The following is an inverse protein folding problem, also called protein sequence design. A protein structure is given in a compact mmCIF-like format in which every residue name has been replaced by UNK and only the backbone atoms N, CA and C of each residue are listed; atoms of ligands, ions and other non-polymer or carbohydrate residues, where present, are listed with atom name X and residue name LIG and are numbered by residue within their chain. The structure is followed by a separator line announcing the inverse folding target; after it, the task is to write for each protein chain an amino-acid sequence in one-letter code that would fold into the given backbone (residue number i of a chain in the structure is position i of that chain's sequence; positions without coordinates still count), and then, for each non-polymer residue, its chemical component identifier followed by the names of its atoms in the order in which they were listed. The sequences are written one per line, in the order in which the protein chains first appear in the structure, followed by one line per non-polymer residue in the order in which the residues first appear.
data_IF_184128065419
#
_entry.id   IF_184128065419
#
_cell.length_a   1.000
_cell.length_b   1.000
_cell.length_c   1.000
_cell.angle_alpha   90.00
_cell.angle_beta   90.00
_cell.angle_gamma   90.00
#
_symmetry.space_group_name_H-M   'P 1'
#
loop_
_entity.id
_entity.type
_entity.pdbx_description
1 polymer ?
#
# COMPACT_ATOMS: atom_id res chain seq x y z
N UNK A 1 -38.09 59.89 22.15
CA UNK A 1 -37.80 59.49 21.39
C UNK A 1 -36.72 58.53 21.42
N UNK A 2 -36.92 57.20 21.29
CA UNK A 2 -36.47 56.33 21.76
C UNK A 2 -35.13 56.10 20.29
N UNK A 3 -34.00 55.91 20.26
CA UNK A 3 -33.46 55.26 19.05
C UNK A 3 -32.86 54.03 19.55
N UNK A 4 -33.73 53.23 18.72
CA UNK A 4 -33.29 52.08 19.06
C UNK A 4 -31.95 51.82 18.27
N UNK A 5 -30.69 51.40 18.91
CA UNK A 5 -29.79 50.96 18.33
C UNK A 5 -29.68 49.79 18.05
N UNK A 6 -29.50 49.51 16.27
CA UNK A 6 -29.61 47.90 16.25
C UNK A 6 -28.17 47.63 16.34
N UNK A 7 -27.84 46.77 17.10
CA UNK A 7 -26.18 46.55 17.29
C UNK A 7 -26.56 45.19 16.09
N UNK A 8 -25.73 45.09 15.18
CA UNK A 8 -25.55 44.41 14.16
C UNK A 8 -24.46 43.75 14.68
N UNK A 9 -25.00 42.16 15.44
CA UNK A 9 -24.10 41.55 16.06
C UNK A 9 -23.56 40.59 14.68
N UNK A 10 -22.81 41.39 14.25
CA UNK A 10 -21.76 40.23 12.90
C UNK A 10 -21.51 39.17 13.70
N UNK A 11 -21.97 37.47 13.63
CA UNK A 11 -21.78 36.79 13.76
C UNK A 11 -20.94 36.01 12.76
N UNK A 12 -19.47 36.25 13.18
CA UNK A 12 -17.83 35.84 12.39
C UNK A 12 -18.54 34.50 12.36
N UNK A 13 -19.08 33.73 11.27
CA UNK A 13 -19.00 32.73 11.50
C UNK A 13 -17.50 32.11 11.04
N UNK A 14 -16.65 31.88 12.04
CA UNK A 14 -15.38 31.08 12.08
C UNK A 14 -15.69 29.75 11.60
N UNK A 15 -16.00 29.39 10.17
CA UNK A 15 -15.75 28.19 9.39
C UNK A 15 -14.27 27.73 10.13
N UNK A 16 -13.79 27.07 10.82
CA UNK A 16 -12.59 26.54 11.21
C UNK A 16 -12.66 25.65 9.90
N UNK A 17 -12.05 26.23 8.73
CA UNK A 17 -11.47 25.45 7.79
C UNK A 17 -11.09 24.04 8.41
N UNK A 18 -11.04 22.90 8.36
CA UNK A 18 -10.62 21.36 8.55
C UNK A 18 -9.57 21.38 7.98
N UNK A 19 -8.26 22.18 8.20
CA UNK A 19 -7.13 21.61 7.60
C UNK A 19 -7.13 20.38 7.98
N UNK A 20 -7.58 19.61 7.18
CA UNK A 20 -7.22 18.00 7.20
C UNK A 20 -5.56 18.00 6.97
N UNK A 21 -5.03 17.34 8.02
CA UNK A 21 -3.33 17.44 7.50
C UNK A 21 -3.32 16.13 6.05
N UNK A 22 -3.82 16.79 5.06
CA UNK A 22 -3.66 15.61 3.80
C UNK A 22 -2.50 16.49 3.05
N UNK A 23 -1.96 17.61 3.89
CA UNK A 23 -0.67 18.59 3.35
C UNK A 23 0.47 17.13 2.56
N UNK A 24 0.70 15.91 3.40
CA UNK A 24 1.19 14.78 2.87
C UNK A 24 0.60 13.58 2.68
N UNK A 25 0.19 13.42 1.21
CA UNK A 25 0.07 12.06 1.12
C UNK A 25 1.21 11.41 1.88
N UNK A 26 0.77 10.12 2.32
CA UNK A 26 2.23 9.43 2.67
C UNK A 26 2.42 8.54 1.33
N UNK A 27 3.75 8.03 1.60
CA UNK A 27 4.26 7.23 0.36
C UNK A 27 3.88 6.02 -0.05
N UNK A 28 2.32 5.75 0.51
CA UNK A 28 1.67 4.36 0.57
C UNK A 28 2.27 3.18 0.75
N UNK A 29 1.65 2.14 0.85
CA UNK A 29 2.34 0.75 0.89
C UNK A 29 2.99 0.73 0.05
N UNK A 30 4.13 0.04 0.33
CA UNK A 30 5.79 -0.75 -0.74
C UNK A 30 6.12 -2.28 -0.46
N UNK A 31 6.39 -2.77 -1.17
CA UNK A 31 7.48 -4.20 -0.99
C UNK A 31 7.95 -3.45 -1.57
N UNK A 32 9.06 -3.84 -0.90
CA UNK A 32 11.10 -4.24 -0.69
C UNK A 32 11.69 -5.29 -1.38
N UNK A 33 11.90 -5.35 -2.59
CA UNK A 33 12.40 -7.15 -3.15
C UNK A 33 14.01 -7.08 -2.31
N UNK A 34 14.22 -7.86 -1.31
CA UNK A 34 15.30 -8.38 -0.76
C UNK A 34 15.60 -9.78 -0.95
N UNK A 35 14.84 -10.60 -2.39
CA UNK A 35 15.12 -11.81 -2.46
C UNK A 35 16.41 -11.19 -3.59
N UNK A 36 17.08 -12.58 -3.78
CA UNK A 36 18.12 -12.46 -4.80
C UNK A 36 17.57 -12.56 -6.36
N UNK A 37 16.41 -12.81 -6.41
CA UNK A 37 16.07 -12.56 -8.12
C UNK A 37 14.93 -11.80 -8.21
N UNK A 38 14.90 -10.96 -9.43
CA UNK A 38 13.96 -10.17 -10.12
C UNK A 38 12.52 -10.64 -9.66
N UNK A 39 11.63 -10.13 -8.99
CA UNK A 39 10.39 -10.37 -8.96
C UNK A 39 9.57 -9.92 -10.34
N UNK A 40 8.79 -10.55 -10.78
CA UNK A 40 7.92 -10.69 -11.91
C UNK A 40 6.39 -10.75 -11.64
N UNK A 41 5.86 -10.79 -11.00
CA UNK A 41 4.85 -10.95 -10.47
C UNK A 41 4.28 -10.97 -9.06
N UNK A 42 3.72 -10.25 -8.42
CA UNK A 42 3.14 -10.06 -7.03
C UNK A 42 1.47 -10.41 -6.73
N UNK A 43 0.87 -11.05 -6.54
CA UNK A 43 -0.34 -11.39 -6.04
C UNK A 43 -0.38 -11.30 -4.91
N UNK A 44 -1.74 -10.48 -4.07
CA UNK A 44 -1.82 -10.32 -2.64
C UNK A 44 -3.28 -11.26 -2.28
N UNK A 45 -3.45 -11.86 -1.19
CA UNK A 45 -4.63 -12.65 -0.49
C UNK A 45 -4.43 -11.59 0.84
N UNK A 46 -5.88 -11.81 1.25
CA UNK A 46 -6.20 -12.18 2.62
C UNK A 46 -5.79 -13.46 3.29
N UNK A 47 -4.72 -13.35 4.56
CA UNK A 47 -4.36 -14.36 4.98
C UNK A 47 -4.81 -15.92 4.82
N UNK A 48 -4.84 -17.02 4.16
CA UNK A 48 -5.62 -17.94 4.73
C UNK A 48 -7.05 -18.05 3.41
N UNK A 49 -6.93 -16.93 3.01
CA UNK A 49 -8.29 -16.68 1.78
C UNK A 49 -8.07 -17.45 0.24
N UNK A 50 -6.90 -17.53 -0.37
CA UNK A 50 -6.38 -17.60 -1.57
C UNK A 50 -7.10 -17.10 -2.31
N UNK A 51 -7.97 -15.44 -2.13
CA UNK A 51 -8.50 -14.83 -2.99
C UNK A 51 -7.13 -13.87 -3.47
N UNK A 52 -6.72 -14.24 -4.80
CA UNK A 52 -5.28 -13.36 -5.36
C UNK A 52 -5.58 -12.36 -5.86
N UNK A 53 -5.00 -11.36 -5.77
CA UNK A 53 -5.44 -9.95 -6.18
C UNK A 53 -4.75 -10.45 -8.13
N UNK A 54 -4.78 -9.32 -8.77
CA UNK A 54 -4.34 -8.99 -10.18
C UNK A 54 -3.24 -8.88 -9.51
N UNK A 55 -1.74 -9.13 -11.20
CA UNK A 55 -0.32 -8.83 -10.68
C UNK A 55 -0.36 -7.28 -10.64
N UNK A 56 0.76 -7.14 -9.06
CA UNK A 56 0.77 -5.73 -9.08
C UNK A 56 1.75 -5.17 -9.44
N UNK A 57 2.87 -6.16 -10.64
CA UNK A 57 3.64 -5.40 -10.63
C UNK A 57 3.56 -4.54 -11.90
N UNK A 58 2.27 -4.83 -12.95
CA UNK A 58 2.05 -4.48 -13.77
C UNK A 58 1.53 -2.97 -13.72
N UNK A 59 1.39 -2.49 -12.28
CA UNK A 59 1.24 -0.91 -12.43
C UNK A 59 2.97 -0.30 -12.34
N UNK A 60 3.76 -1.31 -12.18
CA UNK A 60 5.02 -0.39 -12.80
C UNK A 60 5.80 0.11 -13.54
N UNK A 61 6.39 1.02 -13.74
CA UNK A 61 6.78 1.24 -15.19
C UNK A 61 8.06 0.07 -15.79
N UNK A 62 8.70 -0.62 -15.09
CA UNK A 62 8.97 -1.78 -15.90
C UNK A 62 8.62 -3.23 -15.56
N UNK A 63 7.67 -3.23 -14.91
CA UNK A 63 6.67 -4.37 -14.19
C UNK A 63 7.50 -5.12 -13.72
N UNK A 64 8.51 -5.47 -13.22
CA UNK A 64 9.12 -6.28 -12.31
C UNK A 64 9.81 -5.12 -11.43
N UNK A 65 10.27 -6.02 -10.75
CA UNK A 65 10.92 -5.48 -9.28
C UNK A 65 12.29 -5.82 -8.99
N UNK A 66 13.46 -5.73 -8.95
CA UNK A 66 14.21 -6.09 -9.18
C UNK A 66 15.11 -6.55 -7.68
N UNK A 67 16.32 -7.03 -7.39
CA UNK A 67 16.82 -6.90 -5.95
C UNK A 67 16.97 -5.22 -5.50
N UNK A 68 16.55 -5.24 -4.10
CA UNK A 68 16.84 -4.12 -3.50
C UNK A 68 15.59 -2.69 -4.06
N UNK A 69 14.73 -2.99 -5.23
CA UNK A 69 14.05 -2.19 -5.82
C UNK A 69 12.93 -2.20 -4.44
N UNK A 70 11.73 -1.47 -4.71
CA UNK A 70 10.22 -1.14 -4.16
C UNK A 70 9.46 -1.04 -4.85
N UNK A 71 8.68 -1.78 -4.44
CA UNK A 71 7.24 -1.53 -5.57
C UNK A 71 6.15 -0.93 -4.81
N UNK A 72 5.59 0.25 -5.22
CA UNK A 72 4.32 0.93 -5.00
C UNK A 72 2.99 0.25 -5.27
N UNK A 73 2.28 -0.61 -3.90
CA UNK A 73 1.01 -1.19 -4.09
C UNK A 73 -0.13 -0.30 -3.33
N UNK A 74 -0.90 -0.07 -4.60
CA UNK A 74 -1.94 0.34 -4.54
C UNK A 74 -3.60 -0.58 -4.77
N UNK A 75 -4.28 -0.06 -4.13
CA UNK A 75 -5.64 -0.51 -3.81
C UNK A 75 -5.60 -1.76 -2.87
N UNK A 76 -4.59 -2.01 -2.16
CA UNK A 76 -4.55 -2.54 -1.22
C UNK A 76 -5.08 -1.81 0.56
N UNK A 77 -5.80 -2.81 1.16
CA UNK A 77 -6.40 -1.87 2.71
C UNK A 77 -5.10 -2.93 3.60
N UNK A 78 -4.58 -1.66 4.53
CA UNK A 78 -3.88 -2.59 5.60
C UNK A 78 -4.65 -4.05 6.10
N UNK A 79 -3.76 -4.96 6.75
CA UNK A 79 -3.69 -6.26 7.40
C UNK A 79 -3.15 -6.98 7.03
N UNK A 80 -3.39 -8.38 7.00
CA UNK A 80 -2.44 -9.79 7.04
C UNK A 80 -2.60 -10.49 5.34
N UNK A 81 -1.67 -10.58 4.89
CA UNK A 81 -1.85 -11.32 3.56
C UNK A 81 -0.87 -12.24 3.38
N UNK A 82 -1.06 -13.06 2.73
CA UNK A 82 -0.39 -14.02 1.68
C UNK A 82 -0.24 -13.62 0.47
N UNK A 83 1.16 -13.83 0.33
CA UNK A 83 1.68 -12.84 -1.28
C UNK A 83 2.28 -14.01 -1.86
N UNK A 84 1.21 -13.98 -3.84
CA UNK A 84 2.47 -14.85 -4.35
C UNK A 84 2.90 -14.06 -4.94
N UNK A 85 4.56 -14.42 -4.89
CA UNK A 85 5.90 -13.96 -5.97
C UNK A 85 5.93 -15.15 -7.23
N UNK A 86 6.13 -14.38 -8.32
CA UNK A 86 6.64 -15.28 -9.37
C UNK A 86 7.94 -14.06 -10.12
N UNK A 87 8.61 -15.59 -10.24
CA UNK A 87 10.20 -15.02 -10.91
C UNK A 87 10.13 -15.52 -12.10
N UNK A 88 11.24 -15.06 -13.47
CA UNK A 88 11.66 -16.16 -14.48
C UNK A 88 11.43 -17.40 -14.22
N UNK A 89 11.17 -18.05 -15.60
CA UNK A 89 11.39 -19.43 -15.95
C UNK A 89 9.97 -20.13 -14.86
N UNK A 90 8.65 -19.58 -15.11
CA UNK A 90 7.55 -19.88 -14.10
C UNK A 90 7.91 -20.43 -12.73
N UNK A 91 9.16 -19.66 -12.28
CA UNK A 91 9.06 -19.79 -11.32
C UNK A 91 8.16 -19.00 -10.12
N UNK A 92 7.17 -20.04 -8.93
CA UNK A 92 6.51 -18.89 -8.14
C UNK A 92 6.70 -19.79 -6.59
N UNK A 93 7.10 -18.82 -5.43
CA UNK A 93 6.92 -19.36 -4.22
C UNK A 93 5.58 -18.54 -3.47
N UNK A 94 5.48 -18.75 -2.23
CA UNK A 94 4.16 -17.83 -1.49
C UNK A 94 4.95 -17.58 -0.13
N UNK A 95 4.89 -16.59 0.50
CA UNK A 95 5.76 -15.73 1.17
C UNK A 95 3.76 -15.60 2.17
N UNK A 96 4.10 -16.55 3.66
CA UNK A 96 3.07 -16.32 4.71
C UNK A 96 2.56 -15.45 5.37
N UNK A 97 1.42 -14.49 6.00
CA UNK A 97 1.11 -13.74 7.11
C UNK A 97 1.87 -12.77 7.34
N UNK A 98 2.02 -12.04 5.93
CA UNK A 98 2.78 -10.64 5.66
C UNK A 98 1.57 -9.42 6.77
N UNK A 99 2.56 -8.92 7.52
CA UNK A 99 1.44 -7.66 7.92
C UNK A 99 1.83 -6.64 7.52
N UNK A 100 1.03 -5.95 6.59
CA UNK A 100 0.83 -4.64 5.61
C UNK A 100 0.14 -3.89 6.46
N UNK A 101 1.16 -2.86 6.64
CA UNK A 101 0.45 -1.36 7.46
C UNK A 101 0.40 -0.15 6.43
N UNK A 102 -0.51 0.41 6.82
CA UNK A 102 -0.41 1.92 5.85
C UNK A 102 0.53 2.29 5.90
N UNK A 103 0.92 3.10 4.48
CA UNK A 103 2.37 3.77 4.43
C UNK A 103 3.18 3.12 4.88
N UNK A 104 3.24 1.92 4.69
CA UNK A 104 4.57 1.48 5.15
C UNK A 104 5.33 0.28 4.48
N UNK A 105 6.61 0.13 4.30
CA UNK A 105 7.44 -1.20 3.51
C UNK A 105 7.25 -2.18 4.21
N UNK A 106 7.00 -3.54 3.53
CA UNK A 106 7.02 -4.58 3.82
C UNK A 106 8.02 -5.12 3.04
N UNK A 107 9.03 -6.38 3.57
CA UNK A 107 10.37 -6.73 2.55
C UNK A 107 9.78 -8.33 2.68
N UNK A 108 10.41 -8.56 1.33
CA UNK A 108 10.71 -10.39 1.26
C UNK A 108 11.55 -10.33 0.80
N UNK A 109 12.42 -11.07 1.31
CA UNK A 109 13.69 -12.08 1.79
C UNK A 109 13.66 -13.49 1.19
N UNK A 110 14.66 -13.96 0.52
CA UNK A 110 14.92 -15.62 0.21
C UNK A 110 14.39 -16.29 1.48
N UNK A 111 15.00 -16.13 2.91
CA UNK A 111 14.49 -16.95 3.81
C UNK A 111 12.68 -16.91 3.71
N UNK A 112 11.92 -16.07 3.59
CA UNK A 112 10.81 -16.07 3.92
C UNK A 112 9.43 -16.84 2.81
N UNK A 113 10.41 -16.89 1.40
CA UNK A 113 9.95 -17.40 0.36
C UNK A 113 9.63 -19.23 0.55
N UNK A 114 8.32 -19.79 0.42
CA UNK A 114 7.95 -21.05 1.14
C UNK A 114 7.14 -21.80 -0.49
N UNK A 115 6.80 -22.93 -0.65
CA UNK A 115 5.75 -23.82 -1.88
C UNK A 115 6.27 -23.29 -2.99
N UNK A 116 7.90 -22.90 -2.94
CA UNK A 116 8.22 -22.68 -4.31
C UNK A 116 8.09 -23.81 -5.16
N UNK A 117 7.35 -23.58 -6.43
CA UNK A 117 7.33 -25.13 -7.49
C UNK A 117 8.70 -24.49 -7.93
N UNK A 118 9.17 -25.15 -9.02
CA UNK A 118 10.72 -25.37 -10.08
C UNK A 118 10.25 -24.38 -11.02
#
# INVERSE_FOLDING_TARGET
MSRASLSMAVILLLIAGHAHAQGKAGKGIRLWNLTTSTITGVQLSPAGKQQWSANLTLADKDKEVDHDERLRITGIEPGSYDAKVSYSEARQCVVRNIEIKADAVFSIADKDLQDCNK
#
